data_IF_220828784600
#
_entry.id   IF_220828784600
#
_cell.length_a   1.000
_cell.length_b   1.000
_cell.length_c   1.000
_cell.angle_alpha   90.00
_cell.angle_beta   90.00
_cell.angle_gamma   90.00
#
_symmetry.space_group_name_H-M   'P 1'
#
loop_
_entity.id
_entity.type
_entity.pdbx_description
1 polymer ?
#
# COMPACT_ATOMS: atom_id res chain seq x y z
N UNK A 1 -28.26 19.82 38.58
CA UNK A 1 -27.53 20.47 37.73
C UNK A 1 -26.29 20.09 37.29
N UNK A 2 -25.44 19.37 36.57
CA UNK A 2 -24.47 18.58 36.53
C UNK A 2 -23.30 19.68 36.07
N UNK A 3 -22.30 19.48 36.94
CA UNK A 3 -20.97 20.55 36.80
C UNK A 3 -19.82 19.36 35.29
N UNK A 4 -20.29 20.44 34.21
CA UNK A 4 -19.72 19.41 33.41
C UNK A 4 -17.70 19.57 33.87
N UNK A 5 -17.36 18.73 34.19
CA UNK A 5 -15.78 18.71 34.54
C UNK A 5 -15.30 18.31 33.55
N UNK A 6 -14.85 19.83 32.62
CA UNK A 6 -13.93 20.00 31.78
C UNK A 6 -12.26 19.53 31.62
N UNK A 7 -12.12 18.19 32.21
CA UNK A 7 -10.79 17.35 32.01
C UNK A 7 -9.90 17.87 31.48
N UNK A 8 -9.14 19.08 32.00
CA UNK A 8 -7.52 19.51 31.54
C UNK A 8 -7.12 17.87 30.91
N UNK A 9 -6.96 17.87 29.52
CA UNK A 9 -6.25 16.78 29.43
C UNK A 9 -4.89 16.93 29.62
N UNK A 10 -3.59 15.99 30.12
CA UNK A 10 -2.75 16.81 30.28
C UNK A 10 -1.39 16.04 28.99
N UNK A 11 -0.95 16.89 28.80
CA UNK A 11 -0.37 17.55 27.56
C UNK A 11 0.52 15.39 27.53
N UNK A 12 1.71 15.53 28.53
CA UNK A 12 2.32 14.46 28.22
C UNK A 12 1.50 12.79 28.11
N UNK A 13 0.56 13.00 28.30
CA UNK A 13 -0.64 11.60 27.99
C UNK A 13 -1.16 11.92 26.54
N UNK A 14 -1.61 13.28 26.33
CA UNK A 14 -1.87 13.19 24.97
C UNK A 14 -0.60 13.03 24.10
N UNK A 15 0.46 13.09 24.18
CA UNK A 15 1.59 12.90 23.22
C UNK A 15 2.39 11.33 23.33
N UNK A 16 1.99 10.58 24.64
CA UNK A 16 1.75 9.86 24.46
C UNK A 16 0.66 8.75 23.82
N UNK A 17 -0.27 9.04 23.78
CA UNK A 17 -1.55 8.65 23.05
C UNK A 17 -0.84 8.44 21.34
N UNK A 18 -0.35 9.80 20.63
CA UNK A 18 0.00 10.47 19.73
C UNK A 18 0.70 9.68 19.16
N UNK A 19 1.96 9.14 19.94
CA UNK A 19 3.12 8.36 19.77
C UNK A 19 2.34 6.96 19.27
N UNK A 20 1.92 6.18 20.28
CA UNK A 20 1.01 4.94 20.15
C UNK A 20 0.08 5.07 18.74
N UNK A 21 -0.64 5.70 18.75
CA UNK A 21 -1.57 5.47 17.59
C UNK A 21 -0.77 5.82 16.04
N UNK A 22 0.56 6.52 15.98
CA UNK A 22 1.40 6.81 14.69
C UNK A 22 1.93 4.80 14.52
N UNK A 23 2.60 4.56 16.01
CA UNK A 23 2.73 3.25 15.95
C UNK A 23 1.87 2.16 15.48
N UNK A 24 0.60 2.13 15.59
CA UNK A 24 -0.69 1.43 14.79
C UNK A 24 -1.14 1.92 13.68
N UNK A 25 -0.75 3.06 13.16
CA UNK A 25 -1.25 3.66 11.93
C UNK A 25 -0.10 3.47 10.37
N UNK A 26 1.12 3.54 11.90
CA UNK A 26 2.32 2.24 10.21
C UNK A 26 2.50 1.50 10.38
N UNK A 27 1.72 0.69 10.80
CA UNK A 27 1.06 -1.16 10.92
C UNK A 27 0.34 -1.97 9.57
N UNK A 28 -0.33 -0.58 8.72
CA UNK A 28 -1.17 -1.02 7.62
C UNK A 28 -0.79 -1.06 6.12
N UNK A 29 0.24 -0.24 6.37
CA UNK A 29 1.09 -0.92 4.56
C UNK A 29 0.88 -2.35 4.38
N UNK A 30 1.96 -2.62 4.79
CA UNK A 30 1.92 -4.36 4.70
C UNK A 30 1.10 -5.47 4.88
N UNK A 31 0.40 -4.87 5.78
CA UNK A 31 -0.95 -6.19 6.44
C UNK A 31 -1.87 -6.26 5.46
N UNK A 32 -2.20 -4.99 4.27
CA UNK A 32 -3.32 -4.51 3.72
C UNK A 32 -3.16 -5.68 2.26
N UNK A 33 -1.73 -5.26 2.01
CA UNK A 33 -0.83 -6.20 1.07
C UNK A 33 -0.98 -7.40 1.09
N UNK A 34 -0.68 -7.91 2.36
CA UNK A 34 -0.69 -9.43 2.42
C UNK A 34 -2.07 -10.51 2.16
N UNK A 35 -3.10 -9.39 2.91
CA UNK A 35 -4.37 -9.83 2.84
C UNK A 35 -4.99 -9.86 1.26
N UNK A 36 -4.24 -8.82 0.62
CA UNK A 36 -5.04 -8.61 -0.62
C UNK A 36 -4.16 -9.58 -1.93
N UNK A 37 -2.94 -9.95 -1.65
CA UNK A 37 -2.21 -11.46 -2.07
C UNK A 37 -3.26 -12.26 -1.75
N UNK A 38 -3.24 -12.46 -0.33
CA UNK A 38 -4.33 -14.27 0.18
C UNK A 38 -5.30 -13.75 -0.56
N UNK A 39 -6.17 -13.20 -0.63
CA UNK A 39 -7.49 -13.31 -1.19
C UNK A 39 -7.23 -13.09 -3.05
N UNK A 40 -6.08 -12.51 -3.32
CA UNK A 40 -6.36 -13.02 -5.01
C UNK A 40 -5.44 -13.87 -5.37
N UNK A 41 -4.68 -14.56 -4.55
CA UNK A 41 -4.14 -15.65 -4.96
C UNK A 41 -5.18 -16.73 -4.67
N UNK A 42 -6.37 -17.19 -3.52
CA UNK A 42 -6.90 -18.19 -3.18
C UNK A 42 -8.27 -17.81 -4.75
N UNK A 43 -8.29 -16.76 -5.20
CA UNK A 43 -9.72 -16.82 -6.20
C UNK A 43 -8.80 -17.36 -7.52
N UNK A 44 -7.69 -17.02 -7.93
CA UNK A 44 -6.35 -17.16 -8.75
C UNK A 44 -6.60 -19.02 -9.08
N UNK A 45 -7.05 -19.99 -7.87
CA UNK A 45 -7.12 -20.95 -8.07
C UNK A 45 -5.88 -22.31 -8.15
N UNK A 46 -4.94 -21.87 -7.99
CA UNK A 46 -3.56 -21.99 -7.56
C UNK A 46 -2.34 -21.40 -7.83
N UNK A 47 -0.94 -22.13 -7.51
CA UNK A 47 0.08 -20.95 -7.00
C UNK A 47 0.62 -20.50 -8.52
N UNK A 48 1.29 -20.54 -9.67
CA UNK A 48 1.25 -20.24 -10.77
C UNK A 48 0.60 -19.07 -11.19
N UNK A 49 -0.99 -19.44 -11.25
CA UNK A 49 -1.50 -18.20 -11.53
C UNK A 49 -1.66 -16.65 -10.96
N UNK A 50 -1.71 -17.72 -9.12
CA UNK A 50 -1.93 -16.55 -8.41
C UNK A 50 -0.65 -15.55 -8.01
N UNK A 51 0.63 -15.59 -8.66
CA UNK A 51 2.00 -15.23 -8.71
C UNK A 51 1.56 -13.99 -9.54
N UNK A 52 1.06 -14.46 -11.22
CA UNK A 52 0.86 -13.50 -11.75
C UNK A 52 -0.13 -12.54 -11.71
N UNK A 53 -1.12 -13.28 -10.97
CA UNK A 53 -2.03 -12.10 -10.85
C UNK A 53 -1.75 -11.21 -9.62
N UNK A 54 -0.58 -11.11 -8.76
CA UNK A 54 0.42 -10.01 -7.74
C UNK A 54 0.81 -9.44 -8.41
N UNK A 55 1.46 -9.79 -9.26
CA UNK A 55 2.48 -9.13 -10.61
C UNK A 55 1.34 -7.83 -11.64
N UNK A 56 0.34 -8.09 -11.83
CA UNK A 56 -0.66 -7.69 -12.74
C UNK A 56 -0.57 -6.36 -12.16
N UNK A 57 -1.15 -5.67 -10.85
CA UNK A 57 -1.22 -4.14 -10.47
C UNK A 57 -0.65 -3.89 -10.50
N UNK A 58 0.91 -4.21 -10.20
CA UNK A 58 2.12 -3.38 -10.99
C UNK A 58 2.48 -2.78 -11.98
N UNK A 59 1.84 -3.44 -13.12
CA UNK A 59 2.20 -3.57 -14.52
C UNK A 59 1.15 -2.14 -14.61
N UNK A 60 -0.12 -2.35 -14.07
CA UNK A 60 -1.20 -1.83 -14.80
C UNK A 60 -0.88 -0.34 -14.02
N UNK A 61 -0.41 -0.05 -12.55
CA UNK A 61 0.34 0.85 -12.17
C UNK A 61 1.28 1.07 -13.06
N UNK A 62 2.27 0.53 -13.62
CA UNK A 62 3.32 1.18 -14.16
C UNK A 62 3.05 1.78 -15.38
N UNK A 63 1.72 1.19 -16.09
CA UNK A 63 1.37 1.36 -17.74
C UNK A 63 0.69 3.23 -17.57
N UNK A 64 -0.36 3.01 -16.49
CA UNK A 64 -1.61 3.93 -15.75
C UNK A 64 -0.26 5.18 -15.60
N UNK A 65 0.83 4.86 -14.92
CA UNK A 65 1.92 6.10 -14.22
C UNK A 65 2.38 6.38 -15.66
N UNK A 66 2.64 6.35 -16.25
CA UNK A 66 3.50 6.39 -17.96
C UNK A 66 2.55 7.09 -18.79
N UNK A 67 1.12 6.78 -18.94
CA UNK A 67 0.50 7.69 -19.67
C UNK A 67 -0.12 8.61 -19.13
N UNK A 68 -0.26 8.63 -17.97
CA UNK A 68 -1.24 10.09 -16.94
C UNK A 68 0.48 10.65 -16.91
N UNK A 69 1.31 10.66 -16.74
CA UNK A 69 3.07 11.13 -17.05
C UNK A 69 2.51 12.01 -18.72
N UNK A 70 2.25 11.06 -19.52
CA UNK A 70 2.28 11.36 -21.45
C UNK A 70 1.55 12.25 -21.28
N UNK A 71 0.31 12.19 -20.74
CA UNK A 71 -0.98 13.24 -20.50
C UNK A 71 -0.95 14.48 -20.08
N UNK A 72 -0.23 14.63 -18.58
CA UNK A 72 -0.28 15.37 -17.70
C UNK A 72 1.38 16.46 -17.98
N UNK A 73 2.30 15.84 -19.06
CA UNK A 73 3.60 16.30 -19.20
C UNK A 73 3.59 16.90 -20.88
N UNK A 74 3.01 18.09 -20.83
CA UNK A 74 3.04 18.70 -21.76
C UNK A 74 4.99 19.59 -22.03
N UNK A 75 5.23 18.97 -21.27
CA UNK A 75 7.06 19.45 -21.00
C UNK A 75 7.88 18.38 -21.78
N UNK A 76 8.93 18.70 -22.20
CA UNK A 76 9.77 18.06 -22.66
C UNK A 76 10.31 17.06 -21.71
N UNK A 77 11.01 15.90 -21.57
CA UNK A 77 12.10 14.60 -21.05
C UNK A 77 12.10 15.28 -19.41
N UNK A 78 12.59 16.42 -19.17
CA UNK A 78 12.98 17.13 -17.95
C UNK A 78 11.21 16.60 -16.83
N UNK A 79 10.19 17.26 -17.92
CA UNK A 79 9.06 17.16 -16.64
C UNK A 79 8.42 15.42 -16.36
N UNK A 80 8.74 13.81 -16.84
CA UNK A 80 9.00 12.84 -17.28
C UNK A 80 10.27 12.31 -15.86
N UNK A 81 11.23 13.52 -15.89
CA UNK A 81 12.76 13.42 -14.85
C UNK A 81 12.11 13.47 -13.66
N UNK A 82 11.44 14.80 -13.59
CA UNK A 82 10.53 15.50 -12.22
C UNK A 82 9.50 14.77 -11.62
N UNK A 83 8.85 14.28 -12.03
CA UNK A 83 7.69 13.27 -11.74
C UNK A 83 8.24 11.76 -11.44
N UNK A 84 9.74 11.19 -11.86
CA UNK A 84 10.14 10.04 -11.48
C UNK A 84 10.78 10.30 -10.55
N UNK A 85 11.30 10.88 -10.09
CA UNK A 85 11.76 11.96 -9.16
C UNK A 85 10.84 12.00 -7.32
N UNK A 86 9.92 12.48 -7.86
CA UNK A 86 9.31 13.14 -6.87
C UNK A 86 7.95 11.94 -6.90
N UNK A 87 8.19 11.29 -7.33
CA UNK A 87 6.68 10.56 -7.76
C UNK A 87 7.85 8.44 -6.93
N UNK A 88 8.97 8.86 -6.90
CA UNK A 88 9.80 7.82 -6.26
C UNK A 88 9.69 7.40 -5.08
N UNK A 89 9.33 8.41 -4.01
CA UNK A 89 8.62 7.45 -2.64
C UNK A 89 7.07 6.39 -3.14
N UNK A 90 6.36 6.65 -3.90
CA UNK A 90 5.09 5.96 -4.20
C UNK A 90 5.81 4.90 -5.02
N UNK A 91 6.88 4.86 -5.89
CA UNK A 91 7.59 3.98 -6.11
C UNK A 91 7.98 2.46 -5.10
N UNK A 92 9.00 3.47 -4.35
CA UNK A 92 9.60 2.74 -2.77
C UNK A 92 8.40 2.12 -2.81
N UNK A 93 7.24 2.18 -1.68
CA UNK A 93 6.53 2.03 -0.79
C UNK A 93 5.70 1.00 -1.66
N UNK A 94 5.97 1.20 -3.20
CA UNK A 94 4.79 -0.08 -4.14
C UNK A 94 5.62 -0.99 -4.45
N UNK A 95 7.03 -0.94 -4.10
CA UNK A 95 8.28 -2.21 -3.90
C UNK A 95 7.83 -2.94 -2.81
N UNK A 96 8.14 -2.02 -1.73
CA UNK A 96 8.03 -2.52 -0.52
C UNK A 96 6.93 -3.22 -0.24
N UNK A 97 5.91 -3.06 -1.05
CA UNK A 97 4.23 -3.83 -0.50
C UNK A 97 4.03 -4.73 -1.63
N UNK A 98 5.02 -4.94 -2.85
CA UNK A 98 5.19 -6.37 -3.58
C UNK A 98 5.38 -7.48 -2.91
N UNK A 99 6.34 -7.78 -1.72
CA UNK A 99 6.97 -8.64 -1.30
C UNK A 99 5.85 -9.25 -0.40
N UNK A 100 5.22 -8.44 0.78
CA UNK A 100 3.89 -9.04 1.50
C UNK A 100 3.14 -9.69 0.75
N UNK A 101 2.44 -8.85 -0.47
CA UNK A 101 1.47 -9.30 -1.74
C UNK A 101 1.64 -10.89 -2.31
N UNK A 102 3.04 -10.96 -2.89
CA UNK A 102 3.46 -11.90 -3.53
C UNK A 102 3.24 -12.97 -2.29
N UNK A 103 3.43 -13.43 -1.40
CA UNK A 103 3.50 -14.09 0.40
C UNK A 103 2.21 -13.99 0.40
N UNK A 104 1.48 -13.29 0.23
CA UNK A 104 -0.24 -13.57 0.49
C UNK A 104 -0.59 -14.40 -0.46
N UNK A 105 -0.28 -13.77 -1.76
CA UNK A 105 -0.69 -14.74 -2.79
C UNK A 105 -0.13 -16.19 -3.45
N UNK A 106 1.23 -16.11 -2.74
CA UNK A 106 1.46 -17.80 -2.82
C UNK A 106 0.31 -18.34 -1.63
N UNK A 107 0.64 -18.01 -0.41
CA UNK A 107 -0.42 -18.77 0.27
C UNK A 107 -1.93 -19.19 0.06
N UNK A 108 -1.82 -18.29 -0.32
CA UNK A 108 -3.88 -17.85 -0.92
C UNK A 108 -3.96 -19.05 -1.89
N UNK A 109 -3.09 -19.11 -2.88
CA UNK A 109 -3.18 -20.08 -4.36
C UNK A 109 -2.60 -21.46 -3.76
N UNK A 110 -2.07 -21.36 -2.74
CA UNK A 110 -1.31 -23.11 -2.32
C UNK A 110 -2.71 -23.59 -1.23
N UNK A 111 -3.63 -22.39 -0.91
CA UNK A 111 -5.03 -23.07 -0.54
C UNK A 111 -6.19 -22.82 -1.25
N UNK A 112 -6.07 -22.10 -2.33
CA UNK A 112 -7.19 -22.44 -3.01
C UNK A 112 -6.91 -24.18 -3.72
N UNK A 113 -7.96 -24.56 -3.11
CA UNK A 113 -8.25 -25.58 -3.33
C UNK A 113 -8.80 -25.62 -4.92
N UNK A 114 -8.41 -26.45 -5.91
CA UNK A 114 -8.83 -26.54 -6.86
C UNK A 114 -10.32 -27.02 -7.57
#
# INVERSE_FOLDING_TARGET
MSSEVVRRGNVPQAMAWMIGLSVVLFWMPLLGSLIAGFVGGRKAGGLGPAVIAALLPGVILLLASVLLGSVLGWIPIIGQLVAWVLGFGAWVLGFVNVIPLLIGAAVGGATAKG
#
